data_IF_100800305941
#
_entry.id   IF_100800305941
#
_cell.length_a   1.000
_cell.length_b   1.000
_cell.length_c   1.000
_cell.angle_alpha   90.00
_cell.angle_beta   90.00
_cell.angle_gamma   90.00
#
_symmetry.space_group_name_H-M   'P 1'
#
loop_
_entity.id
_entity.type
_entity.pdbx_description
1 polymer ?
#
# COMPACT_ATOMS: atom_id res chain seq x y z
N UNK A 1 1.13 15.31 9.85
CA UNK A 1 1.63 15.37 10.88
C UNK A 1 1.37 15.74 12.35
N UNK A 2 1.80 15.29 13.27
CA UNK A 2 1.44 16.14 14.79
C UNK A 2 2.14 17.44 14.74
N UNK A 3 1.67 18.19 15.44
CA UNK A 3 2.24 19.65 15.60
C UNK A 3 2.98 19.48 16.89
N UNK A 4 2.58 18.61 18.07
CA UNK A 4 2.84 18.76 19.25
C UNK A 4 4.37 17.98 19.21
N UNK A 5 4.47 16.51 18.24
CA UNK A 5 5.83 16.19 18.78
C UNK A 5 6.35 16.07 17.22
N UNK A 6 5.99 16.48 16.31
CA UNK A 6 7.00 16.76 14.95
C UNK A 6 7.02 15.57 13.92
N UNK A 7 6.38 14.45 15.01
CA UNK A 7 5.87 12.92 14.25
C UNK A 7 4.60 12.98 13.18
N UNK A 8 5.15 11.30 12.59
CA UNK A 8 3.99 10.97 12.25
C UNK A 8 2.60 10.69 13.52
N UNK A 9 1.22 10.34 12.67
CA UNK A 9 0.68 10.11 13.81
C UNK A 9 0.71 8.59 14.35
N UNK A 10 0.05 8.36 15.51
CA UNK A 10 0.42 7.05 16.95
C UNK A 10 -0.77 7.39 17.41
N UNK A 11 -1.98 6.34 17.06
CA UNK A 11 -3.13 6.90 18.08
C UNK A 11 -3.71 7.68 17.40
N UNK A 12 -4.14 8.04 16.11
CA UNK A 12 -4.39 9.60 15.71
C UNK A 12 -5.64 9.83 16.84
N UNK A 13 -5.35 11.20 17.37
CA UNK A 13 -6.68 11.78 17.83
C UNK A 13 -7.24 13.11 17.28
N UNK A 14 -8.31 13.65 17.61
CA UNK A 14 -8.61 14.20 16.63
C UNK A 14 -9.82 15.04 17.58
N UNK A 15 -9.54 16.18 17.88
CA UNK A 15 -10.49 17.49 18.52
C UNK A 15 -12.03 17.44 18.09
N UNK A 16 -13.06 17.21 18.98
CA UNK A 16 -14.45 17.76 18.42
C UNK A 16 -15.05 18.85 17.34
N UNK A 17 -14.28 19.79 18.18
CA UNK A 17 -14.81 20.87 17.99
C UNK A 17 -14.21 21.90 16.92
N UNK A 18 -13.05 21.37 16.85
CA UNK A 18 -12.16 22.10 15.95
C UNK A 18 -11.42 21.35 14.55
N UNK A 19 -11.69 20.13 14.95
CA UNK A 19 -11.12 18.70 13.81
C UNK A 19 -9.86 18.53 13.27
N UNK A 20 -8.68 19.41 14.77
CA UNK A 20 -7.59 18.89 14.61
C UNK A 20 -6.89 17.82 15.40
N UNK A 21 -6.26 17.34 14.61
CA UNK A 21 -5.54 15.75 14.78
C UNK A 21 -4.10 15.86 15.40
N UNK A 22 -3.89 15.42 16.39
CA UNK A 22 -2.90 14.66 16.96
C UNK A 22 -2.53 13.60 17.56
N UNK A 23 -1.45 13.36 18.12
CA UNK A 23 -1.23 11.40 18.53
C UNK A 23 -1.74 11.61 20.23
N UNK A 24 -2.40 10.90 20.32
CA UNK A 24 -3.05 10.52 21.41
C UNK A 24 -2.07 10.42 22.73
N UNK A 25 -1.20 10.37 22.63
CA UNK A 25 -0.54 10.34 24.43
C UNK A 25 -0.03 11.99 24.00
N UNK A 26 0.32 12.77 22.85
CA UNK A 26 0.62 14.33 23.01
C UNK A 26 -0.61 14.76 23.48
N UNK A 27 -1.61 14.73 22.89
CA UNK A 27 -2.90 15.42 22.94
C UNK A 27 -3.40 15.15 24.86
N UNK A 28 -3.54 14.23 25.27
CA UNK A 28 -3.83 13.94 26.24
C UNK A 28 -2.93 14.37 27.25
N UNK A 29 -1.62 14.49 27.11
CA UNK A 29 -0.70 15.17 27.96
C UNK A 29 -0.63 16.63 27.74
N UNK A 30 -1.37 17.34 26.72
CA UNK A 30 -1.35 18.88 26.25
C UNK A 30 -2.28 19.22 27.23
N UNK A 31 -3.75 18.29 27.31
CA UNK A 31 -4.72 18.74 27.89
C UNK A 31 -5.33 18.62 29.27
N UNK A 32 -3.90 18.20 29.93
CA UNK A 32 -3.57 17.94 31.28
C UNK A 32 -3.63 19.65 32.34
N UNK A 33 -2.97 20.30 31.63
CA UNK A 33 -3.11 21.76 31.52
C UNK A 33 -2.98 22.94 31.19
N UNK A 34 -3.68 22.37 29.93
CA UNK A 34 -4.44 23.43 29.11
C UNK A 34 -5.65 23.04 28.86
N UNK A 35 -6.69 23.84 28.08
CA UNK A 35 -8.06 23.88 27.73
C UNK A 35 -8.11 24.09 26.24
N UNK A 36 -7.49 24.17 25.68
CA UNK A 36 -7.50 24.87 24.15
C UNK A 36 -6.51 24.16 22.93
N UNK A 37 -7.02 24.67 22.28
CA UNK A 37 -6.56 23.48 21.31
C UNK A 37 -5.15 24.29 20.92
N UNK A 38 -3.81 23.37 20.45
CA UNK A 38 -2.72 23.92 20.35
C UNK A 38 -2.32 24.60 19.11
N UNK A 39 -3.40 24.27 18.38
CA UNK A 39 -3.07 24.79 16.59
C UNK A 39 -3.96 25.89 16.62
N UNK A 40 -5.26 25.92 17.07
CA UNK A 40 -6.56 27.27 16.73
C UNK A 40 -6.35 28.08 17.89
N UNK A 41 -6.36 27.49 19.27
CA UNK A 41 -7.03 27.87 20.37
C UNK A 41 -8.67 28.45 20.68
N UNK A 42 -8.83 27.32 19.95
CA UNK A 42 -10.47 26.95 19.93
C UNK A 42 -10.62 26.05 21.48
N UNK A 43 -11.43 26.56 21.76
CA UNK A 43 -11.54 26.05 23.92
C UNK A 43 -12.04 24.51 23.19
N UNK A 44 -11.20 23.41 23.86
CA UNK A 44 -11.61 22.09 23.68
C UNK A 44 -13.18 21.69 24.56
N UNK A 45 -12.84 22.27 25.90
CA UNK A 45 -14.15 21.86 26.82
C UNK A 45 -13.92 22.90 27.89
N UNK A 46 -14.97 23.36 28.69
CA UNK A 46 -15.14 24.17 29.69
C UNK A 46 -14.45 23.17 30.75
N UNK A 47 -14.89 22.14 31.15
CA UNK A 47 -14.15 21.47 32.22
C UNK A 47 -13.00 20.34 32.40
N UNK A 48 -13.51 19.61 31.14
CA UNK A 48 -12.85 18.22 30.80
C UNK A 48 -12.40 17.90 29.27
N UNK A 49 -11.62 18.58 28.78
CA UNK A 49 -10.85 18.67 27.63
C UNK A 49 -11.23 17.22 26.99
N UNK A 50 -10.62 16.09 28.30
CA UNK A 50 -10.55 14.61 27.53
C UNK A 50 -11.98 14.29 26.94
N UNK A 51 -13.08 14.69 26.92
CA UNK A 51 -14.61 14.35 26.32
C UNK A 51 -14.77 14.47 25.47
N UNK A 52 -14.08 15.95 25.00
CA UNK A 52 -13.98 16.57 23.37
C UNK A 52 -13.16 15.67 22.65
N UNK A 53 -12.23 15.17 22.52
CA UNK A 53 -11.24 14.16 21.83
C UNK A 53 -11.92 12.80 21.83
N UNK A 54 -11.58 12.37 20.45
CA UNK A 54 -11.96 11.12 20.02
C UNK A 54 -10.76 10.15 18.62
N UNK A 55 -10.61 9.16 19.10
CA UNK A 55 -9.76 8.19 18.25
C UNK A 55 -10.10 8.60 16.55
N UNK A 56 -9.57 9.00 16.08
CA UNK A 56 -9.64 8.93 14.51
C UNK A 56 -8.83 7.53 13.57
N UNK A 57 -9.73 6.53 13.62
CA UNK A 57 -8.97 5.64 12.98
C UNK A 57 -8.96 5.43 11.82
N UNK A 58 -9.99 6.43 10.87
CA UNK A 58 -9.70 6.43 9.67
C UNK A 58 -8.30 7.29 9.12
N UNK A 59 -7.91 8.47 9.92
CA UNK A 59 -6.71 9.24 9.72
C UNK A 59 -5.73 8.44 10.29
N UNK A 60 -5.79 7.42 11.15
CA UNK A 60 -4.66 6.12 11.61
C UNK A 60 -4.33 5.31 10.41
N UNK A 61 -5.49 5.09 9.90
CA UNK A 61 -5.06 3.78 8.92
C UNK A 61 -4.47 4.57 7.51
N UNK A 62 -5.11 5.48 7.56
CA UNK A 62 -3.99 6.29 6.26
C UNK A 62 -2.79 6.30 6.15
N UNK A 63 -2.54 7.01 7.87
CA UNK A 63 -1.30 6.99 7.76
C UNK A 63 -0.36 6.05 7.70
N UNK A 64 -0.88 4.61 8.60
CA UNK A 64 -0.28 3.17 8.50
C UNK A 64 -0.24 2.74 7.36
N UNK A 65 -1.54 3.05 6.27
CA UNK A 65 -1.16 2.50 4.87
C UNK A 65 -0.01 3.65 3.97
N UNK A 66 -0.54 5.17 4.30
CA UNK A 66 0.76 5.61 3.50
C UNK A 66 2.45 5.80 3.87
N UNK A 67 2.69 6.04 4.58
CA UNK A 67 3.88 5.38 5.82
C UNK A 67 4.73 4.28 5.53
N UNK A 68 5.53 4.00 4.63
CA UNK A 68 6.31 2.54 4.59
C UNK A 68 6.71 2.29 6.21
N UNK A 69 6.66 1.32 6.98
CA UNK A 69 7.24 0.39 8.30
C UNK A 69 6.61 1.08 9.37
N UNK A 70 6.40 1.83 9.59
CA UNK A 70 5.53 3.24 10.44
C UNK A 70 4.98 2.06 11.47
N UNK A 71 3.59 1.07 10.81
CA UNK A 71 3.11 0.14 11.90
C UNK A 71 3.88 -0.80 12.41
N UNK A 72 5.23 -1.74 11.65
CA UNK A 72 5.65 -2.54 12.14
C UNK A 72 6.37 -2.03 13.13
N UNK A 73 7.13 -0.88 12.90
CA UNK A 73 8.05 0.14 14.05
C UNK A 73 7.08 0.48 15.45
N UNK A 74 5.89 0.62 15.19
CA UNK A 74 5.37 1.32 16.22
C UNK A 74 4.77 -0.25 17.14
N UNK A 75 4.47 -1.28 16.27
CA UNK A 75 3.58 -2.68 16.87
C UNK A 75 5.39 -3.12 17.46
N UNK A 76 6.42 -3.43 16.64
CA UNK A 76 8.08 -3.39 17.46
C UNK A 76 8.03 -2.89 19.08
N UNK A 77 8.00 -1.21 18.98
CA UNK A 77 7.99 -0.49 19.92
C UNK A 77 7.16 -1.11 21.49
N UNK A 78 6.01 -1.48 20.96
CA UNK A 78 4.64 -1.83 21.53
C UNK A 78 5.20 -2.98 22.25
N UNK A 79 5.89 -4.04 21.35
CA UNK A 79 6.67 -5.36 21.59
C UNK A 79 7.42 -5.33 22.89
N UNK A 80 8.31 -4.83 22.28
CA UNK A 80 10.04 -4.39 23.49
C UNK A 80 9.36 -3.67 24.63
N UNK A 81 8.49 -2.70 24.76
CA UNK A 81 8.48 -2.01 25.66
C UNK A 81 7.63 -3.28 26.85
N UNK A 82 6.72 -4.16 26.56
CA UNK A 82 5.74 -5.12 27.60
C UNK A 82 6.69 -5.96 28.32
N UNK A 83 7.54 -6.31 27.08
CA UNK A 83 8.88 -7.32 26.92
C UNK A 83 9.91 -6.86 28.29
N UNK A 84 10.29 -5.93 28.34
CA UNK A 84 10.90 -4.73 29.14
C UNK A 84 10.36 -4.83 30.53
N UNK A 85 9.31 -4.57 30.55
CA UNK A 85 8.27 -4.34 31.61
C UNK A 85 7.08 -5.18 32.07
N UNK A 86 7.40 -6.21 32.43
CA UNK A 86 5.80 -7.66 32.48
C UNK A 86 4.95 -7.12 33.43
N UNK A 87 5.65 -6.28 34.46
CA UNK A 87 4.03 -5.95 35.37
C UNK A 87 4.15 -4.70 34.73
N UNK A 88 4.05 -3.87 33.51
CA UNK A 88 3.18 -3.37 33.29
C UNK A 88 1.87 -3.54 32.28
N UNK A 89 1.72 -4.81 32.72
CA UNK A 89 0.56 -5.24 31.49
C UNK A 89 -0.77 -4.91 31.71
N UNK A 90 -1.44 -4.30 31.30
CA UNK A 90 -2.78 -3.87 31.22
C UNK A 90 -3.97 -4.92 31.43
N UNK A 91 -4.75 -4.98 32.20
CA UNK A 91 -5.71 -6.08 32.54
C UNK A 91 -6.62 -6.63 30.99
N UNK A 92 -6.72 -5.04 30.69
CA UNK A 92 -7.80 -4.47 29.79
C UNK A 92 -7.42 -4.02 28.33
N UNK A 93 -5.87 -3.96 27.92
CA UNK A 93 -5.27 -3.62 26.95
C UNK A 93 -5.37 -5.13 25.63
N UNK A 94 -6.20 -4.31 24.55
CA UNK A 94 -6.01 -5.05 23.31
C UNK A 94 -4.68 -5.44 22.69
N UNK A 95 -4.92 -6.63 21.94
CA UNK A 95 -4.03 -7.02 21.48
C UNK A 95 -2.62 -6.35 20.61
N UNK A 96 -3.69 -5.47 19.65
CA UNK A 96 -2.95 -3.95 19.28
C UNK A 96 -2.12 -3.31 19.90
N UNK A 97 -2.58 -3.49 21.21
CA UNK A 97 -1.97 -2.03 22.46
C UNK A 97 -0.23 -2.81 22.90
N UNK A 98 -0.56 -4.45 22.87
CA UNK A 98 0.70 -5.03 23.10
C UNK A 98 1.57 -5.48 21.87
N UNK A 99 0.73 -4.94 21.28
CA UNK A 99 1.68 -5.15 19.79
C UNK A 99 1.98 -6.29 18.87
N UNK A 100 0.72 -7.33 19.83
CA UNK A 100 0.10 -8.72 19.17
C UNK A 100 -0.83 -8.20 17.93
N UNK A 101 -0.33 -8.23 16.90
CA UNK A 101 -1.63 -8.35 15.54
C UNK A 101 -0.98 -9.37 14.71
N UNK A 102 -2.06 -9.99 14.21
CA UNK A 102 -1.59 -11.08 13.44
C UNK A 102 -0.92 -10.27 11.78
N UNK A 103 -0.16 -11.02 11.09
CA UNK A 103 0.53 -10.73 9.98
C UNK A 103 -0.67 -10.45 9.05
N UNK A 104 -1.55 -11.43 8.94
CA UNK A 104 -2.75 -12.08 8.19
C UNK A 104 -3.69 -10.37 8.08
N UNK A 105 -3.67 -9.36 9.07
CA UNK A 105 -4.60 -8.46 9.01
C UNK A 105 -4.37 -7.35 8.17
N UNK A 106 -3.32 -7.30 8.17
CA UNK A 106 -2.86 -5.67 7.28
C UNK A 106 -1.90 -5.81 6.45
N UNK A 107 -2.25 -6.69 5.62
CA UNK A 107 -2.40 -6.13 4.22
C UNK A 107 -1.36 -5.10 3.06
N UNK A 108 -0.47 -4.79 3.50
CA UNK A 108 0.53 -4.19 2.56
C UNK A 108 1.30 -4.64 1.94
N UNK A 109 1.28 -5.05 1.20
CA UNK A 109 2.49 -5.36 -0.02
C UNK A 109 3.46 -4.52 -0.10
N UNK A 110 4.74 -4.56 0.30
CA UNK A 110 5.91 -3.23 -0.31
C UNK A 110 6.31 -4.03 -1.27
N UNK A 111 6.93 -2.74 -1.96
CA UNK A 111 7.49 -2.92 -3.39
C UNK A 111 8.20 -4.24 -3.25
N UNK A 112 9.20 -4.43 -2.62
CA UNK A 112 9.99 -5.43 -2.32
C UNK A 112 9.39 -7.48 -1.98
N UNK A 113 7.78 -6.79 -2.41
CA UNK A 113 7.29 -8.41 -1.31
C UNK A 113 6.84 -9.00 -2.32
N UNK A 114 7.15 -10.31 -2.66
CA UNK A 114 6.66 -11.45 -3.70
C UNK A 114 4.79 -11.34 -4.08
N UNK A 115 4.38 -11.09 -5.10
CA UNK A 115 2.98 -11.69 -5.25
C UNK A 115 2.82 -13.11 -5.92
N UNK A 116 2.18 -14.13 -4.91
CA UNK A 116 1.59 -15.36 -5.72
C UNK A 116 0.23 -14.81 -6.41
N UNK A 117 0.34 -15.80 -7.85
CA UNK A 117 -0.95 -15.18 -8.62
C UNK A 117 -1.30 -16.57 -9.68
N UNK A 118 -1.73 -16.76 -10.01
CA UNK A 118 -2.27 -17.86 -10.91
C UNK A 118 -2.64 -17.40 -12.22
N UNK A 119 -2.41 -17.71 -13.40
CA UNK A 119 -2.49 -17.30 -15.11
C UNK A 119 -3.39 -18.76 -15.88
N UNK A 120 -4.72 -18.41 -15.88
CA UNK A 120 -5.44 -19.19 -17.17
C UNK A 120 -5.29 -18.55 -18.55
N UNK A 121 -5.75 -19.47 -19.51
CA UNK A 121 -5.62 -18.82 -21.02
C UNK A 121 -7.49 -18.63 -20.54
N UNK A 122 -7.75 -17.89 -21.58
CA UNK A 122 -9.19 -17.04 -21.64
C UNK A 122 -10.08 -17.92 -22.60
N UNK A 123 -11.08 -19.00 -22.21
CA UNK A 123 -11.61 -19.59 -23.15
C UNK A 123 -12.69 -18.52 -23.20
N UNK A 124 -13.01 -17.70 -24.19
CA UNK A 124 -13.97 -17.04 -24.59
C UNK A 124 -15.18 -17.90 -24.60
N UNK A 125 -16.29 -17.15 -24.12
CA UNK A 125 -17.70 -18.05 -24.33
C UNK A 125 -17.58 -18.45 -25.62
N UNK A 126 -17.27 -19.13 -26.54
CA UNK A 126 -18.19 -20.03 -27.30
C UNK A 126 -19.33 -20.52 -27.08
N UNK A 127 -20.41 -19.89 -28.17
CA UNK A 127 -21.86 -19.88 -27.64
C UNK A 127 -22.14 -21.57 -27.88
N UNK A 128 -23.33 -22.08 -26.82
CA UNK A 128 -23.88 -23.17 -27.21
C UNK A 128 -24.27 -23.05 -28.12
N UNK A 129 -23.55 -24.33 -29.46
CA UNK A 129 -23.91 -25.26 -29.85
C UNK A 129 -23.56 -26.32 -29.34
N UNK A 130 -24.52 -26.96 -29.18
CA UNK A 130 -24.97 -28.25 -28.21
C UNK A 130 -24.81 -29.11 -29.50
N UNK A 131 -23.61 -30.00 -29.74
CA UNK A 131 -23.09 -31.26 -30.12
C UNK A 131 -22.71 -31.94 -28.97
N UNK A 132 -23.80 -32.82 -29.03
CA UNK A 132 -23.84 -33.98 -28.24
C UNK A 132 -22.48 -35.16 -28.54
N UNK A 133 -21.40 -34.88 -27.41
CA UNK A 133 -20.78 -36.14 -27.13
C UNK A 133 -20.43 -35.88 -25.20
N UNK A 134 -20.90 -36.90 -25.18
CA UNK A 134 -20.50 -37.50 -23.41
C UNK A 134 -18.76 -37.28 -23.77
N UNK A 135 -18.40 -36.97 -22.31
CA UNK A 135 -17.10 -37.42 -21.36
C UNK A 135 -16.78 -36.93 -20.50
N UNK A 136 -16.61 -37.54 -19.32
CA UNK A 136 -16.53 -36.16 -17.69
C UNK A 136 -14.37 -36.46 -17.81
N UNK A 137 -14.24 -35.78 -19.16
CA UNK A 137 -12.88 -35.12 -19.17
C UNK A 137 -12.53 -33.30 -19.20
N UNK A 138 -13.65 -32.63 -19.07
CA UNK A 138 -12.89 -31.30 -19.15
C UNK A 138 -12.65 -30.47 -18.00
N UNK A 139 -12.89 -31.10 -16.84
CA UNK A 139 -12.56 -31.00 -15.51
C UNK A 139 -11.17 -31.04 -15.48
N UNK A 140 -10.58 -32.12 -16.29
CA UNK A 140 -9.45 -32.35 -16.00
C UNK A 140 -8.28 -31.43 -16.45
N UNK A 141 -8.69 -31.02 -17.49
CA UNK A 141 -7.56 -30.63 -19.00
C UNK A 141 -7.99 -29.09 -18.07
N UNK A 142 -8.79 -28.43 -17.47
CA UNK A 142 -8.89 -27.05 -17.12
C UNK A 142 -8.07 -26.97 -16.42
N UNK A 143 -7.59 -27.87 -15.35
CA UNK A 143 -6.66 -28.13 -14.33
C UNK A 143 -5.35 -27.68 -14.78
N UNK A 144 -5.13 -27.99 -16.19
CA UNK A 144 -3.58 -28.55 -16.47
C UNK A 144 -3.07 -27.05 -17.39
N UNK A 145 -4.34 -26.33 -17.57
CA UNK A 145 -3.79 -24.95 -18.32
C UNK A 145 -3.33 -23.75 -17.35
N UNK A 146 -3.58 -23.96 -16.04
CA UNK A 146 -3.64 -22.86 -15.16
C UNK A 146 -2.12 -23.24 -14.53
N UNK A 147 -1.51 -21.85 -14.52
CA UNK A 147 -0.29 -21.87 -14.45
C UNK A 147 0.16 -20.68 -12.67
N UNK A 148 1.03 -21.31 -11.92
CA UNK A 148 1.07 -20.33 -10.76
C UNK A 148 2.61 -19.70 -11.45
N UNK A 149 2.76 -18.24 -10.67
CA UNK A 149 3.88 -17.45 -10.21
C UNK A 149 4.03 -16.84 -9.15
N UNK A 150 5.17 -16.77 -8.93
CA UNK A 150 5.80 -15.62 -7.92
C UNK A 150 6.46 -14.57 -8.67
N UNK A 151 6.08 -13.32 -8.31
CA UNK A 151 6.61 -12.56 -9.08
C UNK A 151 6.49 -11.15 -8.04
N UNK A 152 7.65 -10.44 -8.03
CA UNK A 152 8.05 -8.83 -7.07
C UNK A 152 6.42 -8.14 -7.74
N UNK A 153 5.82 -7.90 -6.54
CA UNK A 153 5.00 -6.76 -6.39
C UNK A 153 4.98 -5.41 -7.88
N UNK A 154 6.00 -5.01 -7.61
CA UNK A 154 7.10 -4.10 -8.76
C UNK A 154 6.51 -4.81 -10.34
N UNK A 155 6.40 -6.06 -10.65
CA UNK A 155 6.27 -6.21 -11.71
C UNK A 155 4.82 -5.79 -12.83
N UNK A 156 4.87 -4.97 -13.74
CA UNK A 156 4.11 -4.87 -14.60
C UNK A 156 3.40 -5.86 -15.32
N UNK A 157 2.29 -5.40 -15.91
CA UNK A 157 1.18 -6.30 -16.60
C UNK A 157 2.14 -6.14 -18.17
N UNK A 158 2.86 -5.17 -18.78
CA UNK A 158 3.68 -4.98 -19.74
C UNK A 158 4.55 -6.09 -19.15
N UNK A 159 5.47 -7.13 -18.40
CA UNK A 159 6.38 -7.49 -18.38
C UNK A 159 5.50 -9.36 -18.62
N UNK A 160 4.61 -9.31 -17.93
CA UNK A 160 3.82 -10.74 -17.65
C UNK A 160 3.24 -11.01 -19.54
N UNK A 161 2.77 -9.69 -19.72
CA UNK A 161 2.52 -10.13 -21.46
C UNK A 161 3.37 -10.39 -22.26
N UNK A 162 4.94 -9.74 -21.94
CA UNK A 162 6.44 -10.20 -22.68
C UNK A 162 6.28 -11.69 -22.55
N UNK A 163 6.50 -11.86 -20.64
CA UNK A 163 6.56 -13.43 -20.29
C UNK A 163 5.92 -14.63 -21.18
N UNK A 164 4.99 -14.15 -21.19
CA UNK A 164 3.34 -14.55 -21.93
C UNK A 164 3.88 -15.28 -23.53
N UNK A 165 4.01 -13.90 -24.09
CA UNK A 165 3.95 -13.86 -26.07
C UNK A 165 5.35 -15.01 -25.87
N UNK A 166 6.79 -14.73 -24.87
CA UNK A 166 7.60 -15.76 -25.12
C UNK A 166 7.37 -17.20 -24.67
N UNK A 167 6.58 -17.43 -23.57
CA UNK A 167 6.33 -18.25 -23.58
C UNK A 167 5.64 -19.79 -24.11
N UNK A 168 4.55 -18.45 -24.95
CA UNK A 168 3.45 -19.25 -25.59
C UNK A 168 3.71 -19.27 -27.05
N UNK A 169 4.89 -18.66 -27.55
CA UNK A 169 5.53 -18.43 -29.09
C UNK A 169 4.70 -17.99 -29.52
N UNK A 170 3.63 -16.45 -29.03
CA UNK A 170 3.06 -15.90 -29.76
C UNK A 170 3.42 -15.33 -30.78
N UNK A 171 3.42 -15.03 -32.06
CA UNK A 171 3.65 -13.82 -33.22
C UNK A 171 3.37 -12.71 -32.65
N UNK A 172 4.03 -11.81 -33.33
CA UNK A 172 4.06 -10.17 -33.49
C UNK A 172 2.88 -9.49 -33.37
N UNK A 173 2.31 -10.08 -34.78
CA UNK A 173 1.34 -9.64 -35.52
C UNK A 173 -0.18 -10.11 -34.35
N UNK A 174 0.22 -10.76 -33.56
CA UNK A 174 -1.00 -10.89 -32.20
C UNK A 174 -0.61 -9.79 -31.04
N UNK A 175 -1.43 -9.43 -30.12
CA UNK A 175 -1.34 -8.90 -29.14
C UNK A 175 -1.63 -10.06 -27.77
N UNK A 176 -1.03 -9.60 -26.97
CA UNK A 176 -1.18 -10.69 -25.77
C UNK A 176 -1.90 -9.85 -24.67
N UNK A 177 -3.27 -9.81 -24.61
CA UNK A 177 -4.29 -9.22 -23.17
C UNK A 177 -3.78 -10.01 -22.17
N UNK A 178 -3.81 -9.46 -21.12
CA UNK A 178 -3.72 -9.71 -19.81
C UNK A 178 -4.91 -9.42 -18.60
N UNK A 179 -5.98 -10.05 -18.70
CA UNK A 179 -7.64 -9.73 -17.68
C UNK A 179 -7.25 -9.78 -16.26
N UNK A 180 -7.96 -9.16 -15.74
CA UNK A 180 -8.95 -9.64 -14.14
C UNK A 180 -10.18 -9.66 -14.25
N UNK A 181 -10.72 -11.14 -13.73
CA UNK A 181 -11.76 -11.33 -14.34
C UNK A 181 -11.90 -11.38 -15.90
N UNK A 182 -13.13 -10.65 -16.02
CA UNK A 182 -13.11 -10.25 -17.53
C UNK A 182 -12.96 -8.89 -18.00
N UNK A 183 -11.80 -8.38 -17.35
CA UNK A 183 -11.63 -6.69 -17.44
C UNK A 183 -9.93 -6.85 -18.58
N UNK A 184 -9.36 -6.46 -19.34
CA UNK A 184 -8.46 -5.86 -20.16
C UNK A 184 -7.65 -4.99 -18.88
N UNK A 185 -6.47 -5.62 -18.23
CA UNK A 185 -5.15 -4.49 -17.57
C UNK A 185 -4.72 -3.80 -18.21
N UNK A 186 -4.28 -2.54 -17.73
CA UNK A 186 -3.19 -1.73 -18.13
C UNK A 186 -1.89 -1.87 -17.87
N UNK A 187 -1.05 -1.96 -19.54
CA UNK A 187 -0.20 -2.05 -19.04
C UNK A 187 1.35 -1.49 -18.17
N UNK A 188 0.65 -0.60 -17.85
CA UNK A 188 1.60 0.13 -16.94
C UNK A 188 1.13 -0.41 -15.38
N UNK A 189 0.33 -0.62 -15.25
CA UNK A 189 -0.32 -1.45 -13.61
C UNK A 189 0.60 -2.54 -13.30
N UNK A 190 1.60 -2.42 -12.35
CA UNK A 190 2.53 -3.38 -11.08
C UNK A 190 1.02 -4.27 -10.89
N UNK A 191 2.02 -5.63 -10.34
CA UNK A 191 1.04 -6.45 -9.44
C UNK A 191 0.42 -6.03 -8.35
N UNK A 192 0.94 -4.77 -7.73
CA UNK A 192 0.95 -4.19 -6.65
C UNK A 192 -0.61 -2.87 -6.40
N UNK A 193 -0.34 -2.50 -7.58
CA UNK A 193 -1.56 -1.81 -8.44
C UNK A 193 -2.83 -2.65 -8.59
N UNK A 194 -2.87 -3.97 -8.85
CA UNK A 194 -4.09 -4.63 -9.19
C UNK A 194 -4.37 -5.34 -7.40
N UNK A 195 -3.74 -5.15 -6.70
CA UNK A 195 -4.10 -5.95 -5.87
C UNK A 195 -4.76 -5.03 -4.85
N UNK A 196 -4.64 -3.46 -5.52
CA UNK A 196 -4.96 -2.14 -4.76
C UNK A 196 -6.62 -2.03 -5.19
N UNK A 197 -6.36 -1.71 -6.51
CA UNK A 197 -7.47 -1.65 -7.47
C UNK A 197 -8.57 -2.51 -6.90
N UNK A 198 -7.96 -3.76 -7.53
CA UNK A 198 -9.53 -5.10 -6.94
C UNK A 198 -9.40 -5.65 -5.84
N UNK A 199 -10.45 -5.56 -5.55
CA UNK A 199 -10.28 -6.80 -3.84
C UNK A 199 -10.34 -7.59 -3.64
N UNK A 200 -9.03 -8.08 -3.61
CA UNK A 200 -8.48 -9.41 -4.12
C UNK A 200 -7.96 -9.56 -2.39
N UNK A 201 -8.40 -10.87 -1.38
CA UNK A 201 -8.79 -10.53 -0.02
C UNK A 201 -7.33 -11.91 0.41
N UNK A 202 -6.62 -11.99 -0.50
CA UNK A 202 -4.81 -12.89 -0.67
C UNK A 202 -5.64 -14.10 -0.28
N UNK A 203 -7.21 -14.24 -0.46
CA UNK A 203 -7.40 -15.94 -0.02
C UNK A 203 -7.01 -17.15 -1.52
N UNK A 204 -5.86 -17.01 -1.11
CA UNK A 204 -5.25 -18.23 -2.46
C UNK A 204 -4.40 -16.86 -3.55
N UNK A 205 -3.53 -17.42 -4.60
CA UNK A 205 -3.05 -16.66 -5.57
C UNK A 205 -3.73 -15.90 -6.35
N UNK A 206 -3.26 -14.66 -6.46
CA UNK A 206 -4.14 -13.32 -7.20
C UNK A 206 -4.35 -13.93 -8.92
N UNK A 207 -5.75 -14.14 -8.94
CA UNK A 207 -6.53 -14.83 -10.24
C UNK A 207 -6.28 -13.59 -11.51
N UNK A 208 -5.57 -13.87 -12.41
CA UNK A 208 -5.21 -13.97 -13.82
C UNK A 208 -5.72 -14.82 -14.69
N UNK A 209 -6.34 -14.14 -16.19
CA UNK A 209 -6.20 -14.41 -17.18
C UNK A 209 -5.39 -13.89 -18.10
N UNK A 210 -5.64 -14.81 -19.46
CA UNK A 210 -4.38 -14.04 -21.04
C UNK A 210 -5.53 -14.19 -22.05
N UNK A 211 -5.69 -13.36 -22.90
CA UNK A 211 -6.15 -14.07 -24.40
C UNK A 211 -4.84 -13.23 -25.55
N UNK A 212 -5.12 -13.89 -26.66
CA UNK A 212 -4.76 -13.13 -27.66
C UNK A 212 -5.53 -12.79 -28.70
N UNK A 213 -5.33 -11.55 -29.14
CA UNK A 213 -6.03 -10.88 -30.35
C UNK A 213 -5.22 -10.68 -31.26
N UNK A 214 -5.65 -10.17 -32.51
CA UNK A 214 -4.58 -9.84 -33.78
C UNK A 214 -4.56 -7.99 -33.62
N UNK A 215 -3.53 -8.01 -33.68
CA UNK A 215 -2.69 -6.67 -33.36
C UNK A 215 -3.41 -5.58 -34.18
N UNK A 216 -4.08 -5.58 -35.50
CA UNK A 216 -4.59 -4.98 -36.62
C UNK A 216 -6.21 -5.41 -36.75
N UNK A 217 -7.76 -4.92 -36.51
CA UNK A 217 -8.51 -5.06 -36.66
C UNK A 217 -8.63 -4.66 -37.96
N UNK A 218 -8.61 -5.83 -38.95
CA UNK A 218 -8.75 -5.32 -40.47
C UNK A 218 -10.05 -4.61 -40.69
N UNK A 219 -10.45 -3.69 -40.89
CA UNK A 219 -11.61 -2.67 -41.89
C UNK A 219 -11.86 -3.85 -42.65
N UNK A 220 -12.89 -4.47 -42.53
CA UNK A 220 -13.30 -5.22 -43.54
C UNK A 220 -14.07 -4.02 -44.38
N UNK A 221 -13.98 -3.69 -45.71
CA UNK A 221 -14.13 -3.20 -46.93
C UNK A 221 -15.34 -4.34 -47.05
N UNK A 222 -16.84 -3.95 -47.58
CA UNK A 222 -17.00 -4.80 -48.21
C UNK A 222 -17.09 -5.17 -49.84
N UNK A 223 -16.58 -6.01 -50.33
CA UNK A 223 -16.37 -6.38 -51.71
C UNK A 223 -17.36 -6.95 -51.76
N UNK A 224 -18.52 -6.79 -52.82
CA UNK A 224 -19.46 -7.50 -52.84
C UNK A 224 -19.25 -8.16 -54.20
N UNK A 225 -19.79 -9.12 -54.85
CA UNK A 225 -19.29 -10.07 -55.69
C UNK A 225 -20.14 -9.69 -56.74
N UNK A 226 -19.09 -9.58 -58.37
CA UNK A 226 -19.90 -9.46 -59.09
C UNK A 226 -20.74 -10.99 -59.97
N UNK A 227 -21.59 -11.23 -60.04
CA UNK A 227 -22.68 -12.02 -60.97
C UNK A 227 -22.30 -11.87 -62.36
N UNK A 228 -22.53 -12.86 -63.24
CA UNK A 228 -21.54 -12.99 -64.51
C UNK A 228 -22.92 -12.70 -65.73
N UNK A 229 -22.27 -12.57 -66.80
CA UNK A 229 -22.85 -12.23 -68.19
C UNK A 229 -23.71 -11.11 -69.01
N UNK A 230 -22.70 -11.23 -69.78
CA UNK A 230 -23.57 -11.18 -71.12
C UNK A 230 -24.32 -9.30 -71.94
N UNK A 231 -23.24 -8.72 -72.84
CA UNK A 231 -23.92 -8.50 -74.35
C UNK A 231 -24.67 -6.97 -74.18
N UNK A 232 -24.57 -5.94 -74.76
CA UNK A 232 -24.46 -5.19 -75.94
C UNK A 232 -23.75 -3.82 -76.32
N UNK A 233 -23.43 -3.43 -77.20
CA UNK A 233 -23.17 -2.42 -77.90
C UNK A 233 -23.44 -0.89 -77.31
N UNK A 234 -22.03 0.23 -77.59
CA UNK A 234 -22.03 0.84 -78.43
C UNK A 234 -22.74 2.27 -77.53
N UNK A 235 -22.33 3.29 -77.32
CA UNK A 235 -22.58 4.67 -77.26
C UNK A 235 -22.03 5.88 -76.11
N UNK A 236 -21.28 6.39 -76.67
CA UNK A 236 -20.99 8.03 -76.84
C UNK A 236 -20.91 8.49 -75.57
N UNK A 237 -20.50 10.35 -75.34
CA UNK A 237 -19.80 11.51 -74.53
C UNK A 237 -18.74 11.04 -73.38
N UNK A 238 -17.51 11.41 -73.47
CA UNK A 238 -17.65 13.13 -73.49
C UNK A 238 -17.70 13.47 -71.96
N UNK A 239 -17.02 14.13 -71.09
CA UNK A 239 -16.32 15.41 -70.81
C UNK A 239 -17.04 15.78 -69.38
N UNK A 240 -17.08 16.79 -68.47
CA UNK A 240 -15.84 17.74 -68.63
C UNK A 240 -15.06 17.55 -66.78
N UNK A 241 -13.86 17.94 -66.86
CA UNK A 241 -13.16 19.07 -65.93
C UNK A 241 -14.43 19.74 -64.81
N UNK A 242 -14.17 19.88 -63.33
CA UNK A 242 -13.43 21.05 -63.39
C UNK A 242 -12.89 20.90 -61.69
N UNK A 243 -11.58 21.90 -61.83
CA UNK A 243 -11.09 21.92 -60.33
C UNK A 243 -11.37 23.27 -60.24
N UNK A 244 -11.24 23.18 -58.97
CA UNK A 244 -11.11 24.37 -57.96
C UNK A 244 -10.48 24.72 -56.46
N UNK A 245 -9.43 25.71 -56.53
CA UNK A 245 -8.31 26.07 -55.93
C UNK A 245 -8.25 26.36 -54.54
N UNK A 246 -7.42 26.01 -53.47
CA UNK A 246 -6.95 26.73 -52.48
C UNK A 246 -7.84 27.47 -51.19
N UNK A 247 -7.63 27.13 -50.14
CA UNK A 247 -7.17 28.47 -49.13
C UNK A 247 -6.85 27.66 -47.79
N UNK A 248 -4.98 27.89 -47.98
CA UNK A 248 -4.59 27.80 -45.96
C UNK A 248 -4.83 29.29 -45.80
N UNK A 249 -4.78 29.63 -44.42
CA UNK A 249 -3.75 30.48 -43.83
C UNK A 249 -2.97 29.65 -42.68
N UNK A 250 -1.86 30.10 -42.41
CA UNK A 250 -0.60 29.93 -41.42
C UNK A 250 -1.30 30.38 -40.00
N UNK A 251 -0.65 29.63 -38.96
CA UNK A 251 0.86 29.79 -38.20
C UNK A 251 0.86 31.08 -37.23
N UNK A 252 1.21 30.75 -36.06
CA UNK A 252 2.17 31.56 -35.03
C UNK A 252 1.35 31.09 -33.37
N UNK A 253 2.39 31.72 -32.22
CA UNK A 253 3.97 31.02 -32.53
C UNK A 253 3.65 30.25 -30.65
N UNK A 254 5.02 29.41 -30.50
CA UNK A 254 5.52 28.89 -29.31
C UNK A 254 6.05 30.22 -28.61
N UNK A 255 6.12 29.75 -27.41
CA UNK A 255 6.79 30.94 -26.50
C UNK A 255 7.64 30.31 -25.52
N UNK A 256 9.32 29.82 -25.75
CA UNK A 256 9.68 28.96 -24.98
C UNK A 256 10.69 30.19 -23.37
N UNK A 257 10.20 29.39 -22.44
CA UNK A 257 10.32 29.49 -20.95
C UNK A 257 11.71 28.80 -20.52
N UNK A 258 13.06 28.76 -20.28
CA UNK A 258 13.72 27.81 -19.60
C UNK A 258 13.65 28.17 -18.23
N UNK A 259 14.01 27.81 -17.60
CA UNK A 259 14.59 27.67 -15.68
C UNK A 259 15.08 26.72 -15.30
N UNK A 260 16.13 26.89 -14.13
CA UNK A 260 17.31 26.03 -14.02
C UNK A 260 17.58 25.25 -13.04
N UNK A 261 18.38 24.02 -12.84
CA UNK A 261 18.49 23.00 -11.88
C UNK A 261 19.17 24.07 -10.93
N UNK A 262 18.74 23.58 -9.61
CA UNK A 262 19.73 23.50 -8.21
C UNK A 262 20.71 23.09 -8.22
N UNK A 263 22.20 23.76 -7.85
CA UNK A 263 23.43 24.01 -7.28
C UNK A 263 23.81 23.02 -6.22
N UNK A 264 24.31 21.78 -6.08
CA UNK A 264 24.79 21.00 -5.20
C UNK A 264 26.53 21.90 -4.66
N UNK A 265 26.22 21.66 -3.08
CA UNK A 265 27.79 22.13 -2.35
C UNK A 265 28.87 21.23 -2.71
N UNK A 266 29.82 21.33 -3.21
CA UNK A 266 30.84 20.48 -2.75
C UNK A 266 31.72 20.84 -1.11
N UNK A 267 31.78 19.48 -0.23
CA UNK A 267 32.33 19.49 0.35
C UNK A 267 33.62 18.66 0.28
N UNK A 268 35.01 19.05 0.70
CA UNK A 268 36.51 18.36 0.13
C UNK A 268 36.52 17.32 1.33
N UNK A 269 37.51 16.50 0.42
CA UNK A 269 38.21 15.70 1.16
C UNK A 269 39.45 15.98 2.03
N UNK A 270 39.96 15.12 3.08
CA UNK A 270 41.09 15.44 3.22
C UNK A 270 41.87 13.75 3.66
N UNK A 271 42.92 14.13 2.96
CA UNK A 271 43.96 13.16 2.51
C UNK A 271 44.20 12.24 4.13
N UNK A 272 44.35 10.82 3.07
CA UNK A 272 45.48 9.77 3.97
C UNK A 272 46.41 10.35 4.66
N UNK A 273 47.09 10.32 5.67
CA UNK A 273 48.32 10.22 6.44
C UNK A 273 48.52 9.39 6.99
N UNK A 274 49.22 8.02 6.58
CA UNK A 274 50.12 6.56 6.95
C UNK A 274 51.46 7.19 7.94
N UNK A 275 51.28 6.71 9.15
CA UNK A 275 52.39 6.65 10.32
C UNK A 275 52.55 5.24 11.05
N UNK A 276 53.26 4.47 10.63
CA UNK A 276 53.75 3.33 10.87
C UNK A 276 54.39 3.72 12.77
N UNK A 277 53.98 2.88 13.37
CA UNK A 277 55.50 1.87 14.52
C UNK A 277 54.41 1.27 15.45
N UNK A 278 54.91 -0.34 15.66
CA UNK A 278 55.02 -1.15 16.64
C UNK A 278 54.28 -1.54 17.78
N UNK A 279 54.10 -3.06 17.15
CA UNK A 279 53.66 -3.69 18.32
C UNK A 279 54.34 -4.50 18.97
N UNK A 280 53.91 -4.86 20.33
CA UNK A 280 54.50 -6.26 20.75
C UNK A 280 53.77 -6.98 21.25
N UNK A 281 52.83 -8.23 20.81
CA UNK A 281 53.21 -9.30 21.22
C UNK A 281 52.82 -9.97 22.61
N UNK A 282 51.28 -11.07 22.69
CA UNK A 282 51.27 -12.07 23.27
C UNK A 282 51.61 -12.41 24.73
N UNK A 283 50.78 -13.64 25.59
CA UNK A 283 49.65 -13.74 24.77
C UNK A 283 48.85 -14.67 26.59
N UNK A 284 47.62 -15.14 26.21
CA UNK A 284 47.15 -16.40 27.27
C UNK A 284 46.20 -15.77 28.01
N UNK A 285 45.07 -17.12 27.78
CA UNK A 285 44.02 -17.63 28.35
C UNK A 285 43.45 -17.22 29.55
N UNK A 286 42.30 -17.34 29.73
CA UNK A 286 41.54 -17.50 31.21
C UNK A 286 40.67 -16.66 31.61
N UNK A 287 39.28 -17.04 31.87
CA UNK A 287 38.52 -16.96 32.91
C UNK A 287 37.41 -15.77 32.97
N UNK A 288 35.92 -15.56 33.30
CA UNK A 288 35.22 -15.40 33.59
C UNK A 288 35.27 -14.53 35.14
N UNK A 289 34.76 -13.47 35.12
CA UNK A 289 34.16 -12.94 36.37
C UNK A 289 33.19 -11.62 36.69
N UNK A 290 32.32 -11.33 36.88
CA UNK A 290 31.12 -10.71 37.12
C UNK A 290 31.60 -9.68 37.78
N UNK A 291 31.32 -8.20 37.25
CA UNK A 291 31.20 -6.62 37.65
C UNK A 291 30.37 -5.79 37.14
N UNK A 292 29.29 -5.41 38.05
CA UNK A 292 28.61 -4.59 38.24
C UNK A 292 27.96 -3.24 37.80
N UNK A 293 26.86 -3.12 37.14
CA UNK A 293 26.15 -1.87 36.63
C UNK A 293 26.40 -0.66 37.84
N UNK A 294 26.06 0.41 36.80
CA UNK A 294 25.61 1.74 37.12
C UNK A 294 24.97 2.50 36.58
N UNK A 295 23.35 2.54 36.79
CA UNK A 295 22.46 3.28 36.20
C UNK A 295 22.06 4.29 37.53
N UNK A 296 21.81 5.59 37.55
CA UNK A 296 21.10 6.07 38.51
C UNK A 296 19.82 6.22 38.52
N UNK A 297 19.40 6.17 39.31
CA UNK A 297 17.91 6.24 39.59
C UNK A 297 17.77 7.11 40.34
N UNK A 298 16.68 7.95 40.85
CA UNK A 298 15.89 9.02 41.36
C UNK A 298 14.38 8.85 41.78
N UNK A 299 14.39 9.35 43.21
CA UNK A 299 12.87 8.33 43.77
C UNK A 299 11.88 9.31 43.64
N UNK A 300 10.96 8.75 43.82
CA UNK A 300 9.45 9.29 44.55
C UNK A 300 9.43 9.40 45.99
N UNK A 301 9.05 10.83 46.78
CA UNK A 301 9.13 11.03 47.90
C UNK A 301 7.20 10.75 48.61
N UNK A 302 7.20 9.60 49.42
CA UNK A 302 6.19 9.94 50.50
C UNK A 302 5.60 10.73 51.36
N UNK A 303 4.44 11.24 51.15
CA UNK A 303 3.67 12.03 52.00
C UNK A 303 2.54 11.52 53.17
N UNK A 304 2.68 10.86 54.04
CA UNK A 304 2.09 10.84 55.43
C UNK A 304 0.54 10.93 55.22
N UNK A 305 -0.22 9.82 55.65
CA UNK A 305 -1.58 10.02 56.56
C UNK A 305 -1.78 10.54 58.08
N UNK A 306 -2.68 11.18 57.83
CA UNK A 306 -3.09 11.31 59.55
C UNK A 306 -4.38 10.30 60.05
N UNK A 307 -4.46 9.76 61.10
CA UNK A 307 -5.52 9.07 61.67
C UNK A 307 -5.98 9.96 63.04
N UNK A 308 -7.24 9.78 62.56
CA UNK A 308 -8.02 10.12 64.23
C UNK A 308 -9.48 9.43 64.63
N UNK A 309 -8.87 8.23 65.87
CA UNK A 309 -9.71 7.41 66.54
C UNK A 309 -11.16 8.14 67.29
N UNK A 310 -12.45 7.31 66.97
CA UNK A 310 -13.10 7.27 68.63
C UNK A 310 -13.97 6.06 68.54
N UNK A 311 -13.70 5.43 69.33
CA UNK A 311 -15.15 4.25 69.75
C UNK A 311 -16.34 4.27 70.16
N UNK A 312 -17.04 3.14 69.83
CA UNK A 312 -18.64 3.05 70.49
C UNK A 312 -19.90 2.15 70.02
N UNK A 313 -19.08 1.42 71.21
CA UNK A 313 -20.30 -0.35 71.03
C UNK A 313 -21.64 -0.16 70.83
N UNK A 314 -21.73 -1.50 70.49
CA UNK A 314 -23.39 -1.78 69.58
C UNK A 314 -24.48 -2.49 70.74
N UNK A 315 -25.51 -2.41 70.07
CA UNK A 315 -26.78 -2.65 70.86
C UNK A 315 -28.00 -2.83 69.59
N UNK A 316 -28.14 -4.46 69.43
CA UNK A 316 -29.52 -5.23 68.73
C UNK A 316 -30.66 -4.04 68.23
N UNK A 317 -31.42 -4.61 67.32
CA UNK A 317 -32.43 -5.53 66.84
C UNK A 317 -32.84 -5.89 66.12
N UNK A 318 -33.54 -7.25 65.83
CA UNK A 318 -34.86 -7.22 64.46
C UNK A 318 -35.86 -7.08 64.70
N UNK A 319 -36.83 -7.31 63.52
CA UNK A 319 -37.94 -7.75 63.70
C UNK A 319 -38.99 -6.31 63.38
N UNK A 320 -39.73 -5.81 62.76
CA UNK A 320 -40.56 -6.51 61.94
C UNK A 320 -40.93 -5.95 60.57
#
# INVERSE_FOLDING_TARGET
MCALCGGYFIDATTIVECLHSFCKTCIVRYLETNKYCPMCDVQVHKTRPLLSIRSDKTLQDIVYKLVPGLFKDEMKRRRDFYAAYPLADVPNGSNEDRGEVSEQDKGNLTDDETVSLSIEFYEGIRDENKGTVENGNIEKDKKNSMRFLRCPAAMTIMHLAKFLRNKMDVPTKYKVEVLYEDEPLKEYYTLMDITYIYPWRRNGPLPLKYRVQPACKRLKLSSQPPNSECTNTSGASECESVSDKAHSPATLPATSSSLPSPITPSHGSPSSNTTTVSIPINPASGAMLNGTSNCHQMQPLASRGRKTMVNGSPVMSALT
#
